data_IF_335881662745
#
_entry.id   IF_335881662745
#
_cell.length_a   1.000
_cell.length_b   1.000
_cell.length_c   1.000
_cell.angle_alpha   90.00
_cell.angle_beta   90.00
_cell.angle_gamma   90.00
#
_symmetry.space_group_name_H-M   'P 1'
#
loop_
_entity.id
_entity.type
_entity.pdbx_description
1 polymer ?
#
# COMPACT_ATOMS: atom_id res chain seq x y z
N UNK A 1 4.86 -4.69 22.12
CA UNK A 1 4.85 -3.58 22.95
C UNK A 1 6.04 -3.93 23.50
N UNK A 2 7.20 -2.86 22.76
CA UNK A 2 8.53 -2.74 23.50
C UNK A 2 8.39 -1.35 24.29
N UNK A 3 9.02 -1.90 25.19
CA UNK A 3 8.92 -1.25 26.09
C UNK A 3 10.37 -0.48 26.04
N UNK A 4 10.28 0.65 25.11
CA UNK A 4 11.06 1.83 25.38
C UNK A 4 10.95 2.66 26.13
N UNK A 5 11.91 2.69 27.37
CA UNK A 5 11.61 3.22 28.43
C UNK A 5 11.71 4.52 28.65
N UNK A 6 12.23 5.55 27.40
CA UNK A 6 12.05 6.85 27.58
C UNK A 6 10.99 7.55 26.60
N UNK A 7 10.04 6.81 26.00
CA UNK A 7 8.79 7.26 25.08
C UNK A 7 7.17 6.51 25.47
N UNK A 8 6.55 7.34 26.45
CA UNK A 8 5.53 6.82 26.68
C UNK A 8 4.23 7.47 25.68
N UNK A 9 3.86 6.88 24.93
CA UNK A 9 2.84 7.40 23.58
C UNK A 9 1.42 7.10 24.19
N UNK A 10 0.35 7.94 24.29
CA UNK A 10 -0.82 7.55 24.59
C UNK A 10 -1.37 7.99 23.31
N UNK A 11 -2.25 7.20 22.62
CA UNK A 11 -2.81 7.19 21.36
C UNK A 11 -4.34 6.66 21.43
N UNK A 12 -5.03 8.26 21.35
CA UNK A 12 -6.46 8.09 21.54
C UNK A 12 -6.95 8.23 20.16
N UNK A 13 -7.79 7.27 19.29
CA UNK A 13 -8.33 6.99 18.21
C UNK A 13 -9.86 7.66 18.13
N UNK A 14 -10.13 8.30 16.95
CA UNK A 14 -11.34 8.61 16.35
C UNK A 14 -11.93 9.72 17.78
N UNK A 15 -10.71 10.57 18.24
CA UNK A 15 -10.86 11.91 19.02
C UNK A 15 -10.73 13.02 17.96
N UNK A 16 -11.63 14.19 18.56
CA UNK A 16 -11.48 15.81 18.63
C UNK A 16 -11.22 16.56 19.56
N UNK A 17 -10.45 15.97 20.73
CA UNK A 17 -9.57 16.27 21.86
C UNK A 17 -8.15 16.66 21.06
N UNK A 18 -7.77 17.78 21.53
CA UNK A 18 -6.09 18.52 21.21
C UNK A 18 -5.62 17.56 21.79
N UNK A 19 -4.47 16.97 21.06
CA UNK A 19 -3.42 16.46 21.32
C UNK A 19 -1.95 17.34 20.80
N UNK A 20 -0.60 16.59 21.69
CA UNK A 20 0.23 17.43 20.81
C UNK A 20 0.22 17.20 19.47
N UNK A 21 0.10 15.76 18.99
CA UNK A 21 0.18 15.48 17.85
C UNK A 21 -1.04 14.93 17.13
N UNK A 22 -1.74 15.53 15.83
CA UNK A 22 -2.92 15.11 15.77
C UNK A 22 -3.10 14.68 13.93
N UNK A 23 -2.90 13.31 13.90
CA UNK A 23 -2.80 12.53 12.54
C UNK A 23 -4.20 12.22 12.15
N UNK A 24 -4.31 12.83 11.07
CA UNK A 24 -5.51 12.58 10.25
C UNK A 24 -5.40 11.74 8.98
N UNK A 25 -6.01 10.96 8.82
CA UNK A 25 -6.02 9.48 7.73
C UNK A 25 -6.97 9.14 6.63
N UNK A 26 -8.22 10.78 6.79
CA UNK A 26 -9.55 10.70 5.48
C UNK A 26 -9.19 12.26 5.84
N UNK A 27 -9.89 12.58 4.09
CA UNK A 27 -9.85 13.95 4.00
C UNK A 27 -11.45 14.78 4.03
N UNK A 28 -12.07 14.22 5.27
CA UNK A 28 -13.54 14.31 5.66
C UNK A 28 -13.31 16.08 5.62
N UNK A 29 -14.49 16.50 5.58
CA UNK A 29 -14.64 18.09 5.59
C UNK A 29 -14.62 18.51 7.01
N UNK A 30 -15.15 17.74 7.53
CA UNK A 30 -15.12 17.58 8.95
C UNK A 30 -13.68 17.96 9.72
N UNK A 31 -12.95 17.20 9.25
CA UNK A 31 -11.22 17.64 9.94
C UNK A 31 -10.97 18.67 9.07
N UNK A 32 -11.08 18.87 8.38
CA UNK A 32 -10.43 19.61 7.39
C UNK A 32 -10.85 21.41 8.22
N UNK A 33 -12.13 22.02 8.58
CA UNK A 33 -12.56 23.02 9.17
C UNK A 33 -11.86 22.53 10.49
N UNK A 34 -11.24 21.49 11.56
CA UNK A 34 -10.89 21.64 12.48
C UNK A 34 -9.68 22.24 12.56
N UNK A 35 -8.63 21.64 11.32
CA UNK A 35 -7.16 21.95 11.10
C UNK A 35 -6.83 23.06 11.67
N UNK A 36 -7.20 24.76 11.61
CA UNK A 36 -7.05 25.66 12.24
C UNK A 36 -6.86 25.72 13.69
N UNK A 37 -8.13 24.89 14.50
CA UNK A 37 -8.04 24.99 16.07
C UNK A 37 -6.68 23.93 16.30
N UNK A 38 -6.71 23.19 15.75
CA UNK A 38 -5.68 21.49 16.23
C UNK A 38 -4.24 22.47 15.89
N UNK A 39 -3.71 22.91 14.89
CA UNK A 39 -2.67 23.24 14.70
C UNK A 39 -2.07 24.34 15.90
N UNK A 40 -3.17 25.29 16.74
CA UNK A 40 -3.32 25.91 17.82
C UNK A 40 -2.66 24.84 18.79
N UNK A 41 -3.12 23.63 18.83
CA UNK A 41 -2.72 23.52 20.30
C UNK A 41 -1.73 22.15 20.28
N UNK A 42 -1.06 21.49 18.95
CA UNK A 42 -0.35 20.42 18.55
C UNK A 42 0.15 20.61 17.52
N UNK A 43 0.75 19.53 16.57
CA UNK A 43 1.35 19.68 15.60
C UNK A 43 0.18 18.60 14.71
N UNK A 44 -0.25 19.01 13.69
CA UNK A 44 -1.12 18.18 12.46
C UNK A 44 -0.46 17.47 11.72
N UNK A 45 -0.51 16.45 11.26
CA UNK A 45 -0.17 15.76 10.18
C UNK A 45 -1.40 14.75 9.89
N UNK A 46 -1.40 14.97 8.17
CA UNK A 46 -2.03 14.20 7.48
C UNK A 46 -1.73 13.22 6.34
N UNK A 47 -2.33 11.84 6.39
CA UNK A 47 -2.13 10.91 5.59
C UNK A 47 -2.23 11.27 3.95
N UNK A 48 -1.43 10.82 3.32
CA UNK A 48 -1.67 11.42 1.39
C UNK A 48 -1.71 9.60 1.15
N UNK A 49 -2.88 9.02 0.77
CA UNK A 49 -3.22 8.06 0.42
C UNK A 49 -3.23 8.37 -1.27
N UNK A 50 -4.08 9.42 -1.63
CA UNK A 50 -4.24 9.32 -2.74
C UNK A 50 -4.02 10.70 -3.31
N UNK A 51 -3.66 11.05 -4.41
CA UNK A 51 -3.37 12.10 -5.51
C UNK A 51 -4.77 12.73 -6.81
N UNK A 52 -4.88 13.80 -7.23
CA UNK A 52 -5.90 14.28 -7.97
C UNK A 52 -6.25 12.97 -9.30
N UNK A 53 -4.70 13.02 -9.37
CA UNK A 53 -4.69 11.72 -10.76
C UNK A 53 -4.92 10.23 -10.56
N UNK A 54 -4.51 10.68 -9.38
CA UNK A 54 -5.08 8.73 -9.10
C UNK A 54 -6.65 8.71 -8.81
N UNK A 55 -7.61 9.71 -8.37
CA UNK A 55 -8.58 9.26 -8.66
C UNK A 55 -9.42 9.32 -9.51
N UNK A 56 -8.71 9.56 -10.42
CA UNK A 56 -9.30 9.46 -11.35
C UNK A 56 -9.60 8.21 -12.24
N UNK A 57 -8.43 7.42 -12.05
CA UNK A 57 -8.69 5.97 -12.43
C UNK A 57 -9.21 5.31 -11.36
N UNK A 58 -9.83 5.64 -10.42
CA UNK A 58 -10.54 4.46 -9.06
C UNK A 58 -11.41 5.15 -9.46
N UNK A 59 -12.50 6.65 -9.48
CA UNK A 59 -14.04 6.80 -9.52
C UNK A 59 -14.31 8.07 -10.58
N UNK A 60 -15.18 7.33 -10.83
CA UNK A 60 -16.16 8.10 -12.17
C UNK A 60 -16.75 9.39 -11.33
N UNK A 61 -16.23 10.41 -10.80
CA UNK A 61 -16.79 11.71 -10.45
C UNK A 61 -16.59 12.40 -11.76
N UNK A 62 -17.92 13.15 -12.25
CA UNK A 62 -18.50 14.27 -13.18
C UNK A 62 -17.49 15.37 -13.16
N UNK A 63 -17.40 15.80 -13.94
CA UNK A 63 -16.68 17.18 -14.58
C UNK A 63 -16.50 17.85 -13.92
N UNK A 64 -17.64 18.22 -13.30
CA UNK A 64 -17.94 19.54 -12.58
C UNK A 64 -18.07 19.40 -10.73
N UNK A 65 -17.69 18.31 -10.44
CA UNK A 65 -17.53 18.31 -8.98
C UNK A 65 -15.93 17.81 -9.36
N UNK A 66 -15.18 17.22 -10.13
CA UNK A 66 -13.87 16.98 -10.00
C UNK A 66 -12.78 18.14 -9.77
N UNK A 67 -12.92 19.20 -10.43
CA UNK A 67 -11.86 20.67 -10.28
C UNK A 67 -12.09 20.64 -8.69
N UNK A 68 -13.28 21.05 -8.22
CA UNK A 68 -13.51 21.13 -6.94
C UNK A 68 -13.28 20.60 -5.96
N UNK A 69 -13.80 19.09 -6.33
CA UNK A 69 -12.53 18.03 -5.09
C UNK A 69 -11.05 18.27 -5.21
N UNK A 70 -10.56 18.34 -6.10
CA UNK A 70 -8.84 18.22 -6.51
C UNK A 70 -8.30 19.67 -5.92
N UNK A 71 -9.21 20.70 -5.87
CA UNK A 71 -8.71 21.94 -4.75
C UNK A 71 -8.93 21.62 -3.57
N UNK A 72 -10.62 20.98 -3.25
CA UNK A 72 -10.44 20.46 -2.03
C UNK A 72 -9.13 20.01 -1.62
N UNK A 73 -8.84 19.04 -1.83
CA UNK A 73 -7.54 17.66 -1.79
C UNK A 73 -6.67 18.40 -1.26
N UNK A 74 -5.93 19.25 -2.15
CA UNK A 74 -4.69 20.03 -2.49
C UNK A 74 -4.53 21.01 -1.47
N UNK A 75 -5.68 21.96 -0.69
CA UNK A 75 -5.90 22.56 0.19
C UNK A 75 -5.70 21.90 1.30
N UNK A 76 -6.74 20.79 1.45
CA UNK A 76 -6.62 20.26 2.71
C UNK A 76 -5.15 19.55 3.28
N UNK A 77 -4.13 18.98 1.72
CA UNK A 77 -3.12 18.91 2.13
C UNK A 77 -2.25 19.97 2.62
N UNK A 78 -2.47 21.34 2.08
CA UNK A 78 -1.39 22.26 2.54
C UNK A 78 -2.14 22.91 3.61
N UNK A 79 -2.95 22.80 4.26
CA UNK A 79 -3.43 23.05 4.99
C UNK A 79 -3.13 22.40 7.02
N UNK A 80 -2.43 21.43 6.54
CA UNK A 80 -1.81 20.45 8.00
C UNK A 80 0.15 21.01 8.03
N UNK A 81 0.75 20.91 8.98
CA UNK A 81 1.96 20.82 9.42
C UNK A 81 2.64 19.99 8.15
N UNK A 82 2.52 18.85 8.65
CA UNK A 82 2.83 17.77 8.08
C UNK A 82 2.75 16.67 7.09
N UNK A 83 2.76 16.15 5.83
CA UNK A 83 2.68 14.77 5.26
C UNK A 83 3.01 13.54 5.65
N UNK A 84 2.17 12.56 5.51
CA UNK A 84 2.61 11.52 5.70
C UNK A 84 1.92 10.30 4.21
N UNK A 85 2.92 10.26 3.44
CA UNK A 85 2.45 8.87 2.19
C UNK A 85 3.70 7.82 2.22
N UNK A 86 2.62 6.99 1.81
CA UNK A 86 3.13 5.28 1.69
C UNK A 86 3.82 5.19 0.15
N UNK A 87 3.50 6.44 -0.62
CA UNK A 87 3.84 6.44 -2.24
C UNK A 87 4.96 7.50 -2.00
N UNK A 88 6.26 7.36 -2.02
CA UNK A 88 7.13 8.30 -2.05
C UNK A 88 7.25 8.99 -3.77
N UNK A 89 6.53 8.17 -4.81
CA UNK A 89 6.23 9.09 -6.08
C UNK A 89 5.51 10.37 -6.21
N UNK A 90 4.54 10.13 -4.72
CA UNK A 90 4.07 11.33 -4.26
C UNK A 90 4.70 12.26 -3.91
N UNK A 91 6.07 12.55 -3.44
CA UNK A 91 7.03 13.61 -2.68
C UNK A 91 6.92 14.72 -4.26
N UNK A 92 7.22 14.46 -5.02
CA UNK A 92 7.40 15.56 -6.53
C UNK A 92 6.18 15.70 -6.93
N UNK A 93 4.87 14.63 -7.13
CA UNK A 93 3.97 15.79 -7.23
C UNK A 93 3.26 16.31 -6.21
N UNK A 94 3.29 16.30 -5.26
CA UNK A 94 3.15 17.52 -4.33
C UNK A 94 3.52 18.65 -4.25
N UNK A 95 5.42 18.39 -4.62
CA UNK A 95 5.79 19.60 -4.65
C UNK A 95 5.15 20.64 -5.41
N UNK A 96 4.70 19.87 -6.89
CA UNK A 96 4.53 20.62 -7.96
C UNK A 96 2.57 21.06 -8.09
N UNK A 97 1.86 20.93 -7.11
CA UNK A 97 1.06 21.65 -6.02
C UNK A 97 1.06 22.52 -4.95
N UNK A 98 3.06 23.12 -5.12
CA UNK A 98 3.64 23.67 -4.07
C UNK A 98 2.92 23.40 -2.27
N UNK A 99 3.28 22.02 -2.31
CA UNK A 99 3.65 21.78 -1.12
C UNK A 99 5.46 21.38 -0.85
N UNK A 100 5.76 22.24 0.40
CA UNK A 100 7.19 21.80 0.60
C UNK A 100 7.65 20.21 1.02
N UNK A 101 7.97 19.90 -0.09
CA UNK A 101 8.92 18.58 0.30
C UNK A 101 9.60 18.23 1.58
N UNK A 102 10.23 19.28 2.41
CA UNK A 102 10.62 18.80 3.67
C UNK A 102 9.04 18.52 4.50
N UNK A 103 8.33 18.92 4.14
CA UNK A 103 6.71 18.25 5.16
C UNK A 103 6.48 17.21 4.88
N UNK A 104 6.56 16.78 3.89
CA UNK A 104 6.48 14.74 3.51
C UNK A 104 7.37 14.06 3.87
N UNK A 105 6.52 13.22 4.12
CA UNK A 105 7.49 11.91 5.02
C UNK A 105 7.21 10.58 4.34
N UNK A 106 8.36 9.95 3.74
CA UNK A 106 7.59 8.51 3.32
C UNK A 106 8.02 7.57 4.83
N UNK A 107 6.67 6.93 4.93
CA UNK A 107 6.86 5.94 5.76
C UNK A 107 6.15 4.46 5.23
N UNK A 108 6.47 3.54 4.65
CA UNK A 108 5.71 2.51 3.96
C UNK A 108 4.66 1.52 5.01
N UNK A 109 4.11 1.19 4.43
CA UNK A 109 3.07 0.23 4.99
C UNK A 109 3.92 -1.18 5.31
N UNK A 110 3.10 -1.98 6.57
CA UNK A 110 3.66 -3.28 6.90
C UNK A 110 2.91 -4.48 6.61
N UNK A 111 2.84 -5.39 7.00
CA UNK A 111 2.52 -6.62 6.94
C UNK A 111 2.75 -7.08 8.77
N UNK A 112 2.21 -7.76 9.29
CA UNK A 112 1.99 -8.69 10.77
C UNK A 112 3.00 -10.34 10.19
N UNK A 113 4.44 -9.86 10.48
CA UNK A 113 4.60 -11.40 10.54
C UNK A 113 4.13 -12.85 11.45
N UNK A 114 3.20 -12.09 12.34
CA UNK A 114 2.05 -13.32 12.92
C UNK A 114 1.07 -13.63 12.18
N UNK A 115 0.93 -13.07 11.41
CA UNK A 115 -0.22 -12.96 9.73
C UNK A 115 0.20 -13.53 8.91
N UNK A 116 1.72 -13.41 8.21
CA UNK A 116 2.08 -13.54 7.03
C UNK A 116 3.52 -14.31 7.64
N UNK A 117 3.89 -15.46 7.22
CA UNK A 117 4.92 -16.51 7.56
C UNK A 117 5.28 -17.39 6.99
N UNK A 118 6.56 -17.59 6.70
CA UNK A 118 7.20 -18.62 5.48
C UNK A 118 6.39 -20.15 6.37
N UNK A 119 6.74 -20.88 5.59
CA UNK A 119 6.27 -22.07 5.58
C UNK A 119 7.38 -23.46 5.15
N UNK A 120 7.79 -24.52 5.64
CA UNK A 120 8.17 -25.70 4.61
C UNK A 120 7.63 -26.23 3.73
N UNK A 121 8.63 -27.22 3.02
CA UNK A 121 8.35 -27.40 1.69
C UNK A 121 7.19 -28.46 2.00
N UNK A 122 6.77 -29.57 3.54
CA UNK A 122 6.00 -29.94 3.67
C UNK A 122 4.62 -29.09 3.75
N UNK A 123 4.75 -28.33 4.58
CA UNK A 123 3.30 -27.62 4.73
C UNK A 123 3.26 -27.50 3.44
N UNK A 124 3.81 -26.66 2.41
CA UNK A 124 3.29 -26.31 1.19
C UNK A 124 2.59 -27.17 0.43
N UNK A 125 3.32 -28.59 0.05
CA UNK A 125 2.49 -29.48 -0.09
C UNK A 125 0.90 -29.81 0.03
N UNK A 126 0.65 -29.95 1.25
CA UNK A 126 -0.65 -30.02 2.18
C UNK A 126 -1.51 -28.89 1.61
N UNK A 127 -0.76 -27.86 1.80
CA UNK A 127 -1.52 -26.61 1.04
C UNK A 127 -2.25 -26.81 -0.52
N UNK A 128 -1.23 -27.19 -0.85
CA UNK A 128 -1.48 -27.53 -2.65
C UNK A 128 -2.66 -28.49 -2.87
N UNK A 129 -2.47 -29.86 -1.89
CA UNK A 129 -3.75 -30.70 -1.76
C UNK A 129 -4.92 -30.31 -1.04
N UNK A 130 -5.00 -29.17 -0.34
CA UNK A 130 -6.26 -29.21 0.41
C UNK A 130 -6.71 -27.44 -0.59
N UNK A 131 -6.20 -26.99 -1.86
CA UNK A 131 -6.62 -26.54 -2.40
C UNK A 131 -6.93 -27.00 -3.73
N UNK A 132 -6.83 -28.53 -3.96
CA UNK A 132 -6.77 -29.40 -5.11
C UNK A 132 -6.08 -29.08 -6.13
N UNK A 133 -4.80 -28.58 -5.69
CA UNK A 133 -3.35 -28.55 -6.73
C UNK A 133 -2.49 -29.37 -6.70
N UNK A 134 -2.03 -29.57 -7.80
CA UNK A 134 -0.55 -30.98 -7.56
C UNK A 134 0.23 -30.62 -7.15
N UNK A 135 0.79 -31.60 -6.06
CA UNK A 135 1.97 -31.34 -4.74
C UNK A 135 3.49 -30.21 -5.40
N UNK A 136 3.47 -31.37 -6.53
CA UNK A 136 4.84 -30.92 -7.16
C UNK A 136 5.50 -30.78 -8.25
N UNK A 137 3.99 -29.85 -8.51
CA UNK A 137 4.09 -28.37 -9.63
C UNK A 137 4.04 -26.97 -9.08
N UNK A 138 5.37 -26.35 -9.97
CA UNK A 138 5.90 -25.11 -9.67
C UNK A 138 4.28 -24.44 -10.18
N UNK A 139 3.87 -23.45 -8.78
CA UNK A 139 3.11 -22.95 -8.72
C UNK A 139 3.17 -21.59 -8.73
N UNK A 140 2.69 -20.57 -9.85
CA UNK A 140 2.24 -19.10 -9.50
C UNK A 140 1.02 -18.42 -9.19
N UNK A 141 1.34 -17.67 -8.11
CA UNK A 141 -0.11 -16.73 -7.43
C UNK A 141 -0.18 -15.99 -7.89
N UNK A 142 -1.07 -15.79 -7.52
CA UNK A 142 -1.55 -14.00 -7.97
C UNK A 142 -2.63 -13.66 -6.69
N UNK A 143 -2.93 -12.27 -6.10
CA UNK A 143 -3.95 -11.64 -5.31
C UNK A 143 -4.51 -10.14 -5.79
N UNK A 144 -5.41 -10.25 -5.93
CA UNK A 144 -6.03 -9.32 -6.32
C UNK A 144 -7.49 -9.58 -6.62
N UNK A 145 -8.16 -7.96 -7.29
CA UNK A 145 -9.42 -7.97 -7.46
C UNK A 145 -9.20 -8.40 -9.03
N UNK A 146 -10.70 -8.95 -9.25
CA UNK A 146 -10.77 -9.45 -10.70
C UNK A 146 -11.22 -8.48 -11.70
N UNK A 147 -10.36 -7.57 -12.40
CA UNK A 147 -10.32 -6.51 -12.87
C UNK A 147 -9.33 -6.23 -14.25
N UNK A 148 -9.57 -5.78 -15.49
CA UNK A 148 -8.33 -5.87 -16.34
C UNK A 148 -7.48 -5.09 -15.98
N UNK A 149 -7.33 -4.43 -15.27
CA UNK A 149 -6.26 -3.41 -14.96
C UNK A 149 -4.91 -3.87 -13.95
N UNK A 150 -5.42 -5.51 -13.18
CA UNK A 150 -5.02 -5.89 -12.98
C UNK A 150 -4.33 -7.11 -13.88
N UNK A 151 -4.19 -7.37 -14.67
CA UNK A 151 -3.93 -8.62 -15.84
C UNK A 151 -4.38 -9.96 -15.63
N UNK A 152 -5.60 -9.60 -15.57
CA UNK A 152 -6.34 -11.03 -15.12
C UNK A 152 -6.05 -12.11 -16.53
N UNK A 153 -6.01 -11.26 -17.94
CA UNK A 153 -6.25 -11.94 -18.95
C UNK A 153 -4.76 -11.86 -19.67
N UNK A 154 -3.70 -11.55 -19.27
CA UNK A 154 -2.40 -11.57 -19.20
C UNK A 154 -2.31 -12.85 -18.38
N UNK A 155 -2.55 -12.85 -17.31
CA UNK A 155 -1.85 -14.27 -16.18
C UNK A 155 -2.75 -15.41 -16.73
N UNK A 156 -3.80 -15.60 -17.52
CA UNK A 156 -4.35 -16.68 -18.40
C UNK A 156 -3.78 -17.09 -19.25
N UNK A 157 -3.78 -15.92 -20.47
CA UNK A 157 -2.23 -16.20 -21.40
C UNK A 157 -0.90 -16.84 -21.02
N UNK A 158 -0.55 -16.46 -19.77
CA UNK A 158 0.48 -17.47 -19.20
C UNK A 158 0.66 -19.03 -19.13
N UNK A 159 -0.68 -18.62 -18.65
CA UNK A 159 -1.61 -20.11 -17.75
C UNK A 159 -1.31 -21.48 -19.26
N UNK A 160 -1.81 -20.63 -19.94
CA UNK A 160 -1.81 -21.28 -21.55
C UNK A 160 -0.45 -21.62 -22.34
N UNK A 161 0.57 -20.85 -21.98
CA UNK A 161 1.65 -20.90 -22.45
C UNK A 161 2.38 -21.89 -21.98
N UNK A 162 2.56 -21.69 -20.46
CA UNK A 162 3.21 -22.62 -19.13
C UNK A 162 2.44 -23.97 -18.94
N UNK A 163 2.29 -25.10 -19.79
CA UNK A 163 0.64 -25.63 -18.78
C UNK A 163 1.75 -27.05 -18.18
N UNK A 164 3.17 -26.83 -18.07
CA UNK A 164 4.11 -27.71 -17.00
C UNK A 164 3.63 -27.06 -15.51
N UNK A 165 3.29 -25.67 -15.59
CA UNK A 165 3.39 -24.86 -14.05
C UNK A 165 1.51 -24.94 -14.13
N UNK A 166 1.35 -24.83 -12.73
CA UNK A 166 -0.04 -24.66 -12.13
C UNK A 166 0.08 -22.86 -11.61
N UNK A 167 -1.64 -22.09 -11.76
CA UNK A 167 -1.34 -20.83 -11.63
C UNK A 167 -2.74 -20.41 -10.72
N UNK A 168 -2.65 -19.85 -9.64
CA UNK A 168 -3.63 -19.27 -8.82
C UNK A 168 -4.18 -18.03 -9.05
N UNK A 169 -5.36 -17.87 -8.93
CA UNK A 169 -5.56 -15.95 -8.63
C UNK A 169 -6.72 -16.58 -7.86
N UNK A 170 -6.03 -15.44 -6.77
CA UNK A 170 -6.82 -15.27 -5.30
C UNK A 170 -7.98 -14.10 -5.31
N UNK A 171 -8.67 -14.10 -5.07
CA UNK A 171 -9.78 -12.44 -5.44
C UNK A 171 -11.31 -13.04 -6.23
N UNK A 172 -11.59 -11.67 -5.96
CA UNK A 172 -13.02 -11.57 -6.94
C UNK A 172 -13.53 -10.29 -7.12
N UNK A 173 -14.70 -9.99 -7.46
CA UNK A 173 -15.11 -8.29 -7.81
C UNK A 173 -15.58 -8.13 -7.06
N UNK A 174 -14.97 -6.92 -6.63
CA UNK A 174 -15.38 -5.78 -5.57
C UNK A 174 -16.56 -5.28 -5.52
N UNK A 175 -17.20 -4.86 -6.95
CA UNK A 175 -18.07 -4.06 -7.22
C UNK A 175 -19.39 -4.80 -7.98
N UNK A 176 -19.03 -6.02 -8.33
CA UNK A 176 -20.15 -7.05 -8.86
C UNK A 176 -19.82 -6.77 -10.66
N UNK A 177 -20.85 -6.78 -10.75
CA UNK A 177 -20.98 -6.14 -12.61
C UNK A 177 -20.61 -4.72 -12.63
N UNK A 178 -20.37 -3.52 -11.90
CA UNK A 178 -19.74 -2.24 -11.96
C UNK A 178 -18.56 -2.45 -12.37
N UNK A 179 -17.40 -4.05 -11.76
CA UNK A 179 -16.21 -4.04 -11.76
C UNK A 179 -15.89 -3.64 -13.89
N UNK A 180 -14.34 -3.06 -13.65
CA UNK A 180 -14.07 -3.02 -15.07
C UNK A 180 -13.82 -4.31 -15.91
N UNK A 181 -13.96 -4.92 -17.20
CA UNK A 181 -14.31 -5.97 -17.84
C UNK A 181 -14.70 -7.03 -16.86
N UNK A 182 -16.03 -6.82 -16.72
CA UNK A 182 -16.36 -7.91 -15.90
C UNK A 182 -16.91 -9.09 -16.71
N UNK A 183 -17.99 -8.54 -17.95
CA UNK A 183 -18.35 -9.61 -18.88
C UNK A 183 -17.15 -10.58 -19.79
N UNK A 184 -16.25 -9.84 -19.65
CA UNK A 184 -15.03 -10.59 -20.47
C UNK A 184 -13.91 -11.73 -19.47
N UNK A 185 -14.22 -10.86 -18.12
CA UNK A 185 -13.82 -11.91 -16.86
C UNK A 185 -14.44 -12.81 -16.62
N UNK A 186 -16.18 -12.29 -17.03
CA UNK A 186 -16.48 -13.51 -16.11
C UNK A 186 -17.18 -14.64 -17.46
N UNK A 187 -16.34 -14.35 -18.55
CA UNK A 187 -16.36 -15.42 -19.64
C UNK A 187 -15.22 -15.78 -19.49
N UNK A 188 -14.09 -15.10 -18.70
CA UNK A 188 -12.82 -15.84 -18.70
C UNK A 188 -12.84 -17.44 -17.42
N UNK A 189 -13.59 -16.65 -16.62
CA UNK A 189 -13.81 -17.88 -15.34
C UNK A 189 -14.80 -19.08 -15.78
N UNK A 190 -15.60 -18.90 -17.23
CA UNK A 190 -16.05 -19.96 -17.45
C UNK A 190 -14.95 -20.97 -18.38
N UNK A 191 -14.56 -20.48 -19.06
CA UNK A 191 -13.55 -21.00 -20.06
C UNK A 191 -12.03 -21.09 -19.94
N UNK A 192 -11.87 -20.90 -18.26
CA UNK A 192 -10.20 -20.57 -18.45
C UNK A 192 -9.56 -21.94 -18.43
N UNK A 193 -7.61 -21.79 -18.66
CA UNK A 193 -7.02 -22.82 -18.91
C UNK A 193 -7.38 -23.78 -17.90
N UNK A 194 -7.17 -24.94 -18.06
CA UNK A 194 -6.85 -25.95 -17.09
C UNK A 194 -6.18 -26.27 -15.77
N UNK A 195 -4.92 -25.66 -16.06
CA UNK A 195 -4.04 -24.82 -15.62
C UNK A 195 -4.03 -23.93 -14.56
N UNK A 196 -5.13 -23.17 -14.42
CA UNK A 196 -5.32 -21.67 -13.69
C UNK A 196 -6.41 -22.20 -12.85
N UNK A 197 -6.42 -21.58 -11.51
CA UNK A 197 -7.25 -21.74 -10.85
C UNK A 197 -7.97 -20.94 -10.21
N UNK A 198 -9.36 -20.03 -10.19
CA UNK A 198 -9.89 -19.07 -9.46
C UNK A 198 -10.48 -19.48 -8.04
N UNK A 199 -9.81 -19.10 -7.34
CA UNK A 199 -10.19 -19.46 -5.43
C UNK A 199 -11.79 -18.56 -5.01
N UNK A 200 -11.68 -17.47 -6.27
CA UNK A 200 -13.18 -16.82 -5.82
C UNK A 200 -12.32 -15.87 -4.15
N UNK A 201 -13.20 -15.16 -3.73
CA UNK A 201 -12.61 -14.38 -2.47
C UNK A 201 -11.88 -15.38 -1.42
N UNK A 202 -11.02 -14.69 -0.94
CA UNK A 202 -10.84 -15.84 0.40
C UNK A 202 -10.48 -14.87 1.37
N UNK A 203 -10.53 -15.55 2.41
CA UNK A 203 -10.68 -14.83 3.95
C UNK A 203 -9.61 -14.39 4.17
N UNK A 204 -9.33 -13.01 5.10
CA UNK A 204 -8.62 -12.28 5.46
C UNK A 204 -7.35 -13.46 6.43
N UNK A 205 -7.55 -14.19 7.04
CA UNK A 205 -6.86 -15.17 7.74
C UNK A 205 -6.42 -16.23 7.13
N UNK A 206 -7.51 -16.59 5.91
CA UNK A 206 -6.57 -17.54 4.93
C UNK A 206 -5.67 -17.15 3.98
N UNK A 207 -5.62 -15.71 3.60
CA UNK A 207 -4.88 -15.06 2.67
C UNK A 207 -3.22 -15.85 2.45
N UNK A 208 -2.46 -16.25 4.17
CA UNK A 208 -1.25 -16.47 4.24
C UNK A 208 -1.12 -17.56 3.39
N UNK A 209 -2.03 -18.59 3.43
CA UNK A 209 -2.17 -19.53 2.71
C UNK A 209 -1.95 -19.33 1.22
N UNK A 210 -2.92 -18.65 0.32
CA UNK A 210 -2.50 -18.36 -1.14
C UNK A 210 -0.93 -18.47 -1.44
N UNK A 211 -0.19 -17.50 -0.90
CA UNK A 211 1.38 -17.26 -0.81
C UNK A 211 2.35 -18.51 -0.40
N UNK A 212 1.69 -18.88 0.58
CA UNK A 212 2.41 -20.50 1.39
C UNK A 212 2.61 -21.25 0.52
N UNK A 213 1.66 -21.57 -0.27
CA UNK A 213 1.07 -22.94 -1.62
C UNK A 213 2.19 -22.49 -2.96
N UNK A 214 2.78 -20.88 -3.04
CA UNK A 214 2.88 -20.68 -3.93
C UNK A 214 4.36 -20.80 -4.10
N UNK A 215 5.48 -21.13 -5.56
CA UNK A 215 6.78 -20.71 -5.47
C UNK A 215 7.22 -19.73 -6.06
N UNK A 216 6.17 -18.69 -6.93
CA UNK A 216 6.07 -17.41 -7.19
C UNK A 216 5.10 -16.51 -6.69
N UNK A 217 4.95 -15.52 -6.75
CA UNK A 217 4.02 -14.12 -6.81
C UNK A 217 4.14 -13.51 -7.87
N UNK A 218 3.30 -13.73 -8.98
CA UNK A 218 3.29 -12.89 -9.96
C UNK A 218 2.25 -11.69 -9.96
N UNK A 219 2.06 -10.61 -10.13
CA UNK A 219 1.55 -9.66 -10.47
C UNK A 219 1.78 -9.00 -11.75
N UNK A 220 0.97 -9.04 -12.63
CA UNK A 220 0.87 -8.33 -14.24
C UNK A 220 0.40 -7.05 -14.38
N UNK A 221 -0.05 -6.55 -12.82
CA UNK A 221 -0.61 -5.27 -13.51
C UNK A 221 -0.44 -4.41 -13.95
N UNK A 222 -1.33 -3.34 -14.32
CA UNK A 222 -1.02 -2.48 -15.48
C UNK A 222 -0.43 -0.92 -14.52
N UNK A 223 -1.72 -1.03 -13.66
CA UNK A 223 -1.42 0.09 -13.02
C UNK A 223 -1.78 0.26 -10.96
N UNK A 224 -0.62 0.46 -10.01
CA UNK A 224 -0.53 0.22 -9.10
C UNK A 224 -0.11 1.49 -8.14
N UNK A 225 -0.69 1.73 -7.05
CA UNK A 225 -0.46 2.86 -6.04
C UNK A 225 0.96 2.42 -4.70
N UNK A 226 0.24 0.98 -4.06
CA UNK A 226 1.58 0.63 -3.57
C UNK A 226 0.53 -0.96 -2.92
N UNK A 227 0.98 -1.71 -3.99
CA UNK A 227 -0.07 -3.00 -3.76
C UNK A 227 0.59 -3.90 -2.17
N UNK A 228 -0.16 -3.81 -1.28
CA UNK A 228 -0.25 -4.79 -0.12
C UNK A 228 0.14 -6.36 -0.34
N UNK A 229 -0.29 -6.81 -1.59
CA UNK A 229 -0.04 -8.54 -1.61
C UNK A 229 1.13 -8.95 -1.95
N UNK A 230 2.05 -7.85 -2.28
CA UNK A 230 3.62 -7.85 -2.53
C UNK A 230 4.25 -7.90 -1.43
N UNK A 231 3.94 -7.17 -0.39
CA UNK A 231 4.61 -7.46 0.94
C UNK A 231 4.05 -8.44 1.89
N UNK A 232 2.61 -8.86 1.69
CA UNK A 232 2.18 -10.02 2.01
C UNK A 232 2.99 -11.38 1.47
N UNK A 233 3.64 -11.56 0.26
CA UNK A 233 4.13 -12.59 -0.33
C UNK A 233 5.44 -12.54 -0.01
N UNK A 234 6.22 -11.48 0.03
CA UNK A 234 7.43 -10.99 0.60
C UNK A 234 7.74 -11.89 1.82
N UNK A 235 6.23 -11.23 2.98
CA UNK A 235 6.76 -11.77 4.37
C UNK A 235 6.68 -13.50 4.20
N UNK A 236 5.89 -14.03 3.33
CA UNK A 236 5.70 -15.42 3.28
C UNK A 236 7.17 -15.76 2.87
N UNK A 237 7.97 -15.34 2.65
CA UNK A 237 9.69 -15.17 1.63
C UNK A 237 9.22 -16.11 0.12
N UNK A 238 8.13 -15.58 -0.42
CA UNK A 238 7.65 -16.22 -1.68
C UNK A 238 8.82 -15.03 -3.03
N UNK A 239 9.13 -15.54 -3.73
CA UNK A 239 9.81 -14.70 -5.09
C UNK A 239 8.34 -14.06 -5.35
N UNK A 240 8.97 -12.55 -5.81
CA UNK A 240 8.27 -11.77 -6.73
C UNK A 240 8.22 -11.35 -8.05
N UNK A 241 7.73 -11.22 -8.44
CA UNK A 241 7.35 -10.81 -10.30
C UNK A 241 6.68 -10.22 -10.49
N UNK A 242 6.73 -8.58 -10.79
CA UNK A 242 6.06 -8.02 -11.43
C UNK A 242 5.69 -7.31 -12.75
N UNK A 243 5.42 -6.54 -13.62
CA UNK A 243 5.27 -5.95 -14.19
C UNK A 243 6.43 -4.59 -13.99
N UNK A 244 6.75 -4.67 -15.43
CA UNK A 244 8.10 -3.36 -15.37
C UNK A 244 7.36 -1.95 -15.56
N UNK A 245 6.79 -1.67 -13.87
CA UNK A 245 5.98 0.18 -13.53
C UNK A 245 6.70 0.96 -13.09
N UNK A 246 7.24 2.12 -13.43
CA UNK A 246 7.94 3.05 -12.76
C UNK A 246 7.92 3.08 -11.36
N UNK A 247 6.89 2.96 -10.88
CA UNK A 247 6.52 3.02 -9.30
C UNK A 247 7.57 1.73 -8.53
N UNK A 248 7.72 0.40 -8.91
CA UNK A 248 8.51 -0.42 -8.48
C UNK A 248 9.64 0.05 -8.02
N UNK A 249 10.69 0.74 -9.29
CA UNK A 249 11.84 0.90 -9.08
C UNK A 249 12.44 1.85 -7.33
N UNK A 250 11.15 2.17 -7.62
CA UNK A 250 11.15 3.69 -6.32
C UNK A 250 11.07 2.97 -5.20
N UNK A 251 9.93 1.99 -4.73
CA UNK A 251 9.79 1.06 -3.54
C UNK A 251 9.43 -0.08 -3.15
N UNK A 252 10.90 -0.60 -4.78
CA UNK A 252 11.01 -2.03 -4.34
C UNK A 252 12.30 -2.41 -5.30
N UNK A 253 13.12 -1.49 -5.09
CA UNK A 253 14.47 -1.82 -5.75
C UNK A 253 15.00 -3.05 -5.31
N UNK A 254 16.09 -3.71 -6.08
CA UNK A 254 16.12 -4.68 -5.36
C UNK A 254 15.64 -6.01 -4.70
N UNK A 255 14.30 -5.85 -4.85
CA UNK A 255 13.42 -7.26 -4.07
C UNK A 255 12.60 -7.86 -4.66
N UNK A 256 12.56 -7.53 -5.86
CA UNK A 256 11.61 -8.14 -6.83
C UNK A 256 12.01 -8.58 -8.51
N UNK A 257 11.81 -9.27 -8.86
CA UNK A 257 12.00 -9.77 -10.49
C UNK A 257 10.74 -8.92 -11.76
N UNK A 258 11.51 -8.76 -12.71
CA UNK A 258 10.51 -7.78 -13.49
C UNK A 258 10.49 -8.05 -14.82
N UNK A 259 8.88 -7.88 -15.49
CA UNK A 259 9.01 -8.29 -17.29
C UNK A 259 8.13 -7.16 -17.52
N UNK A 260 8.43 -7.18 -18.64
CA UNK A 260 7.21 -6.03 -19.55
C UNK A 260 6.35 -6.23 -20.12
N UNK A 261 6.18 -7.86 -20.57
CA UNK A 261 5.26 -8.54 -21.02
C UNK A 261 4.86 -10.13 -20.75
N UNK A 262 4.27 -10.79 -21.33
CA UNK A 262 3.99 -12.31 -21.17
C UNK A 262 5.12 -12.98 -21.90
N UNK A 263 5.57 -12.36 -22.65
CA UNK A 263 7.17 -13.12 -23.10
C UNK A 263 8.38 -13.16 -22.23
N UNK A 264 8.18 -11.62 -21.69
CA UNK A 264 9.54 -11.69 -20.23
C UNK A 264 8.82 -12.69 -18.90
N UNK A 265 7.40 -11.97 -18.82
CA UNK A 265 7.12 -13.38 -17.66
C UNK A 265 7.38 -14.99 -18.32
N UNK A 266 7.16 -15.72 -19.10
CA UNK A 266 7.29 -16.87 -19.35
C UNK A 266 8.96 -17.21 -19.31
N UNK A 267 9.96 -16.13 -19.79
CA UNK A 267 11.40 -16.48 -19.46
C UNK A 267 11.22 -16.47 -18.21
N UNK A 268 10.79 -15.55 -17.19
CA UNK A 268 11.21 -15.30 -16.03
C UNK A 268 10.86 -16.62 -14.99
N UNK A 269 9.29 -16.84 -15.38
CA UNK A 269 8.98 -18.10 -14.57
C UNK A 269 9.99 -19.61 -15.40
N UNK A 270 10.10 -19.76 -16.44
CA UNK A 270 11.08 -20.98 -16.83
C UNK A 270 12.31 -20.83 -16.36
N UNK A 271 12.67 -19.47 -15.83
CA UNK A 271 14.19 -19.48 -15.24
C UNK A 271 13.99 -19.67 -13.29
N UNK A 272 13.00 -19.06 -12.98
CA UNK A 272 12.53 -19.98 -11.89
C UNK A 272 12.22 -21.23 -11.39
N UNK A 273 11.54 -21.92 -12.21
CA UNK A 273 11.28 -23.38 -12.30
C UNK A 273 12.39 -24.55 -12.65
N UNK A 274 13.35 -23.65 -13.35
CA UNK A 274 14.66 -24.92 -14.20
C UNK A 274 16.32 -23.92 -13.55
N UNK A 275 16.01 -23.22 -12.93
CA UNK A 275 17.52 -22.63 -12.30
C UNK A 275 17.68 -22.67 -10.88
N UNK A 276 17.53 -23.64 -10.24
CA UNK A 276 17.49 -23.75 -8.55
C UNK A 276 18.63 -22.51 -7.60
N UNK A 277 19.58 -22.13 -8.43
CA UNK A 277 20.76 -20.77 -7.85
C UNK A 277 19.57 -19.62 -8.29
N UNK A 278 18.75 -19.00 -9.49
CA UNK A 278 18.05 -18.36 -9.98
C UNK A 278 16.94 -18.32 -8.88
N UNK A 279 16.46 -19.12 -8.40
CA UNK A 279 15.52 -18.99 -7.99
C UNK A 279 15.54 -18.62 -6.16
N UNK A 280 16.95 -19.47 -5.46
CA UNK A 280 17.31 -19.27 -4.27
C UNK A 280 17.98 -17.84 -4.44
N UNK A 281 18.56 -16.67 -5.22
CA UNK A 281 18.81 -15.52 -5.41
C UNK A 281 17.28 -14.81 -5.49
N UNK A 282 16.11 -15.38 -6.09
CA UNK A 282 14.85 -14.28 -5.92
C UNK A 282 14.23 -14.19 -4.58
N UNK A 283 14.74 -15.79 -3.90
CA UNK A 283 13.85 -16.22 -2.19
C UNK A 283 14.59 -14.83 -1.39
N UNK A 284 16.01 -14.66 -1.76
CA UNK A 284 17.10 -13.54 -0.68
C UNK A 284 16.46 -12.09 -1.02
N UNK A 285 16.18 -11.87 -2.35
CA UNK A 285 15.48 -10.74 -2.48
C UNK A 285 14.32 -10.02 -1.95
N UNK A 286 13.36 -11.31 -2.09
CA UNK A 286 11.73 -11.38 -1.45
C UNK A 286 12.44 -11.47 0.41
N UNK A 287 13.28 -12.09 1.12
CA UNK A 287 13.50 -11.71 2.50
C UNK A 287 13.94 -10.33 2.62
N UNK A 288 14.98 -10.10 1.88
CA UNK A 288 15.80 -8.72 1.89
C UNK A 288 14.70 -7.23 2.19
N UNK A 289 13.43 -7.83 1.26
CA UNK A 289 12.26 -6.74 1.12
C UNK A 289 11.67 -6.97 2.36
N UNK A 290 11.58 -8.13 2.52
CA UNK A 290 10.29 -8.16 4.23
C UNK A 290 11.30 -7.59 5.32
N UNK A 291 12.42 -7.96 5.25
CA UNK A 291 13.68 -7.00 6.50
C UNK A 291 13.19 -5.43 6.54
N UNK A 292 12.87 -4.81 4.96
CA UNK A 292 13.02 -3.17 5.06
C UNK A 292 11.50 -2.99 5.16
N UNK A 293 10.03 -4.08 4.85
CA UNK A 293 8.99 -3.86 4.77
C UNK A 293 8.44 -4.49 6.57
N UNK A 294 9.40 -4.80 7.26
CA UNK A 294 9.05 -5.55 8.48
C UNK A 294 8.55 -4.76 9.29
N UNK A 295 7.44 -4.79 10.51
CA UNK A 295 6.92 -4.02 11.33
C UNK A 295 7.31 -3.64 12.23
N UNK A 296 8.73 -4.37 12.87
CA UNK A 296 9.84 -3.68 13.52
C UNK A 296 10.57 -2.33 12.70
N UNK A 297 11.02 -2.23 11.50
CA UNK A 297 11.33 -1.21 10.86
C UNK A 297 10.47 0.01 10.80
N UNK A 298 8.80 -0.55 10.10
CA UNK A 298 8.57 0.57 9.96
C UNK A 298 7.81 1.63 11.22
N UNK A 299 7.83 0.46 12.48
CA UNK A 299 7.25 0.79 13.86
C UNK A 299 8.47 2.35 14.02
N UNK A 300 9.53 1.52 13.90
CA UNK A 300 10.63 2.17 14.59
C UNK A 300 10.60 3.89 13.63
N UNK A 301 10.59 3.77 12.39
CA UNK A 301 10.61 4.95 11.35
C UNK A 301 9.24 5.56 12.01
N UNK A 302 8.13 5.36 12.55
CA UNK A 302 6.70 6.08 13.03
C UNK A 302 7.34 6.13 14.41
N UNK A 303 7.91 6.21 14.87
CA UNK A 303 9.08 6.39 16.20
C UNK A 303 9.62 7.38 16.01
N UNK A 304 10.65 7.83 15.21
CA UNK A 304 11.34 8.49 15.17
C UNK A 304 10.46 9.87 13.74
N UNK A 305 9.50 9.70 13.40
CA UNK A 305 8.69 10.63 12.66
C UNK A 305 7.92 11.38 14.13
N UNK A 306 7.10 10.76 14.93
CA UNK A 306 6.53 11.45 15.56
C UNK A 306 7.24 12.48 17.10
N UNK A 307 8.42 11.44 17.77
CA UNK A 307 9.46 11.56 18.53
C UNK A 307 10.06 13.51 17.38
N UNK A 308 10.42 13.31 16.55
CA UNK A 308 11.37 14.36 16.05
C UNK A 308 9.53 15.33 15.96
N UNK A 309 8.73 15.14 15.79
CA UNK A 309 7.52 16.68 15.52
C UNK A 309 6.74 16.78 17.34
N UNK A 310 7.18 15.63 18.24
CA UNK A 310 7.08 16.18 19.68
C UNK A 310 8.18 17.92 20.44
N UNK A 311 8.85 17.64 19.96
CA UNK A 311 9.78 18.75 20.22
C UNK A 311 9.54 19.96 19.45
N UNK A 312 8.39 20.29 18.45
CA UNK A 312 7.89 21.18 18.11
C UNK A 312 6.49 21.63 18.60
N UNK A 313 5.89 20.44 18.88
CA UNK A 313 4.83 20.40 19.63
C UNK A 313 4.89 21.44 20.97
N UNK A 314 5.95 20.89 21.75
CA UNK A 314 6.23 21.46 23.04
C UNK A 314 6.81 22.98 23.13
N UNK A 315 7.37 23.57 22.32
CA UNK A 315 7.51 24.72 21.52
C UNK A 315 6.34 25.64 21.53
N UNK A 316 5.59 25.01 20.78
CA UNK A 316 4.24 25.47 20.17
C UNK A 316 2.89 26.17 21.84
N UNK A 317 3.54 25.03 22.51
CA UNK A 317 2.65 25.17 23.55
C UNK A 317 3.03 26.09 24.62
N UNK A 318 4.66 26.30 24.65
CA UNK A 318 4.96 27.21 25.60
C UNK A 318 5.41 28.33 24.91
N UNK A 319 4.88 28.89 23.34
CA UNK A 319 4.98 29.97 22.99
C UNK A 319 3.92 30.94 24.68
N UNK A 320 4.05 32.42 24.52
CA UNK A 320 3.28 32.85 25.39
C UNK A 320 1.90 33.71 24.33
N UNK A 321 0.93 33.45 25.07
CA UNK A 321 -0.44 33.55 24.00
C UNK A 321 -0.28 35.23 24.58
N UNK A 322 0.21 35.78 23.19
CA UNK A 322 -0.27 37.20 23.34
C UNK A 322 -1.75 37.80 23.33
N UNK A 323 -1.85 37.88 24.78
CA UNK A 323 -3.14 38.69 24.84
C UNK A 323 -3.28 39.94 24.12
N UNK A 324 -3.96 40.39 23.02
CA UNK A 324 -4.25 41.62 22.93
C UNK A 324 -4.74 42.15 23.83
N UNK A 325 -4.02 42.98 24.35
CA UNK A 325 -4.46 43.90 25.18
C UNK A 325 -4.56 45.45 24.04
N UNK A 326 -5.92 45.19 24.03
CA UNK A 326 -7.00 46.18 23.50
C UNK A 326 -6.73 47.93 25.00
N UNK A 327 -5.83 48.54 24.31
CA UNK A 327 -5.84 49.77 24.96
C UNK A 327 -7.08 50.44 24.08
N UNK A 328 -8.19 51.24 24.45
CA UNK A 328 -9.13 51.67 24.19
C UNK A 328 -8.55 53.30 25.24
N UNK A 329 -8.29 53.32 23.85
CA UNK A 329 -7.43 55.37 24.36
C UNK A 329 -9.13 55.85 24.55
N UNK A 330 -9.24 56.06 25.95
CA UNK A 330 -10.61 57.16 26.22
C UNK A 330 -9.84 58.60 25.93
N UNK A 331 -10.42 58.73 24.61
CA UNK A 331 -10.28 60.49 24.23
C UNK A 331 -11.34 61.65 24.88
N UNK A 332 -10.80 62.22 26.12
CA UNK A 332 -11.49 62.82 26.94
C UNK A 332 -11.47 64.26 25.63
N UNK A 333 -12.87 64.76 25.37
CA UNK A 333 -12.80 66.12 25.10
C UNK A 333 -13.15 66.92 25.92
N UNK A 334 -11.88 67.81 25.84
CA UNK A 334 -12.51 69.25 26.46
C UNK A 334 -12.85 70.37 25.17
#
# INVERSE_FOLDING_TARGET
EGKDTDFQMKVVVNSARPADITHIHTVNPQFFMQIPYLKNKGVTVASVHFLPETVDQSLSIPKVFREFFYDYLIQFYKSVDYLVTVNPCFIPKLAAYGIDENKVTYIPNYVSSKQFYPVDEQRKRELRKEYHLKEDVFTVVCAGQLQTRKGVFEYAKLAEQLPQMQFVWAGDFTFGNMSDGYKDIEKLLKEHPQNLHFTGLVERDKMPQVYQMGDVMLLPSFDELFPMTVLEAMSCHVPILLRDLDLYPVILDGYYLKAQDNAGFAEELNKLSQQPQYYEQAVQMSRKGNDFYSEEHVLSMWRDFYHGLLGESQRRQNKPTLKKVFSVAAGGVR
#
